data_IF_917303807887
#
_entry.id   IF_917303807887
#
_cell.length_a   1.000
_cell.length_b   1.000
_cell.length_c   1.000
_cell.angle_alpha   90.00
_cell.angle_beta   90.00
_cell.angle_gamma   90.00
#
_symmetry.space_group_name_H-M   'P 1'
#
loop_
_entity.id
_entity.type
_entity.pdbx_description
1 polymer ?
#
# COMPACT_ATOMS: atom_id res chain seq x y z
N UNK A 1 41.12 -8.27 36.31
CA UNK A 1 40.07 -7.57 36.29
C UNK A 1 39.55 -7.04 35.03
N UNK A 2 40.57 -6.58 34.15
CA UNK A 2 40.12 -6.05 32.70
C UNK A 2 39.20 -7.38 31.55
N UNK A 3 39.88 -8.34 31.81
CA UNK A 3 39.26 -9.29 30.91
C UNK A 3 38.17 -10.29 31.17
N UNK A 4 37.74 -9.82 32.92
CA UNK A 4 36.12 -10.44 32.64
C UNK A 4 35.21 -9.30 31.85
N UNK A 5 35.32 -7.86 31.66
CA UNK A 5 34.77 -6.84 31.07
C UNK A 5 34.27 -6.67 29.84
N UNK A 6 35.40 -7.19 28.89
CA UNK A 6 35.15 -7.34 27.93
C UNK A 6 34.37 -8.52 27.31
N UNK A 7 34.58 -9.99 27.93
CA UNK A 7 34.11 -11.05 27.37
C UNK A 7 32.66 -10.57 28.00
N UNK A 8 31.87 -9.98 29.29
CA UNK A 8 30.63 -9.93 29.70
C UNK A 8 29.96 -8.90 28.43
N UNK A 9 31.06 -8.18 27.69
CA UNK A 9 30.34 -6.89 27.03
C UNK A 9 30.09 -8.09 25.60
N UNK A 10 31.35 -8.91 25.00
CA UNK A 10 30.87 -9.53 24.11
C UNK A 10 29.57 -10.90 24.25
N UNK A 11 29.36 -11.17 25.35
CA UNK A 11 28.52 -11.59 25.79
C UNK A 11 26.90 -11.49 25.75
N UNK A 12 26.48 -10.09 26.28
CA UNK A 12 25.50 -9.36 26.00
C UNK A 12 25.03 -8.87 24.56
N UNK A 13 26.40 -8.39 23.60
CA UNK A 13 26.24 -8.22 22.40
C UNK A 13 25.56 -9.13 21.62
N UNK A 14 26.10 -10.08 21.74
CA UNK A 14 25.80 -11.87 21.25
C UNK A 14 24.02 -11.91 21.73
N UNK A 15 23.64 -12.16 22.73
CA UNK A 15 22.46 -12.20 23.08
C UNK A 15 20.99 -11.27 22.64
N UNK A 16 21.95 -9.90 22.59
CA UNK A 16 21.12 -8.98 21.87
C UNK A 16 20.82 -9.40 20.26
N UNK A 17 21.44 -9.15 19.57
CA UNK A 17 21.54 -9.93 17.89
C UNK A 17 20.22 -11.32 17.83
N UNK A 18 20.84 -12.12 18.94
CA UNK A 18 20.06 -13.24 18.75
C UNK A 18 18.51 -13.25 19.10
N UNK A 19 17.90 -12.44 20.01
CA UNK A 19 16.79 -11.66 20.00
C UNK A 19 16.17 -10.90 19.12
N UNK A 20 16.91 -10.25 18.82
CA UNK A 20 16.77 -9.41 17.31
C UNK A 20 16.24 -10.10 16.08
N UNK A 21 16.76 -11.28 16.19
CA UNK A 21 16.77 -11.77 14.73
C UNK A 21 15.63 -12.95 14.84
N UNK A 22 15.45 -13.47 16.04
CA UNK A 22 14.03 -14.37 16.45
C UNK A 22 12.35 -13.61 16.17
N UNK A 23 12.66 -12.32 16.68
CA UNK A 23 11.85 -11.24 17.05
C UNK A 23 11.43 -10.92 15.07
N UNK A 24 12.64 -11.02 14.50
CA UNK A 24 12.04 -10.50 12.59
C UNK A 24 11.36 -11.13 12.09
N UNK A 25 12.15 -13.46 12.23
CA UNK A 25 11.61 -14.23 11.91
C UNK A 25 10.44 -14.39 12.54
N UNK A 26 10.08 -14.36 13.63
CA UNK A 26 8.49 -14.18 14.06
C UNK A 26 7.58 -13.35 13.00
N UNK A 27 8.09 -12.19 12.93
CA UNK A 27 7.38 -10.86 12.12
C UNK A 27 6.48 -11.62 11.09
N UNK A 28 8.01 -12.37 10.11
CA UNK A 28 8.03 -12.28 9.04
C UNK A 28 7.02 -13.70 8.88
N UNK A 29 6.79 -14.79 9.93
CA UNK A 29 5.87 -15.80 9.93
C UNK A 29 4.81 -15.84 10.18
N UNK A 30 4.54 -14.49 11.41
CA UNK A 30 3.22 -13.87 10.95
C UNK A 30 2.44 -12.95 10.39
N UNK A 31 3.14 -12.20 9.43
CA UNK A 31 2.64 -11.61 8.17
C UNK A 31 2.80 -12.54 6.82
N UNK A 32 3.18 -13.33 6.57
CA UNK A 32 2.85 -14.45 5.65
C UNK A 32 3.58 -13.99 4.31
N UNK A 33 4.68 -13.04 4.69
CA UNK A 33 5.30 -12.03 3.61
C UNK A 33 6.90 -11.71 4.16
N UNK A 34 7.95 -11.78 3.49
CA UNK A 34 9.09 -10.86 3.82
C UNK A 34 9.15 -9.66 3.76
N UNK A 35 9.87 -9.46 4.69
CA UNK A 35 10.56 -7.43 4.57
C UNK A 35 11.51 -7.71 4.22
N UNK A 36 11.32 -6.25 2.88
CA UNK A 36 12.68 -6.43 2.21
C UNK A 36 13.60 -5.15 2.81
N UNK A 37 15.04 -5.71 2.22
CA UNK A 37 15.76 -4.45 2.57
C UNK A 37 16.24 -3.90 1.20
N UNK A 38 16.87 -2.59 1.48
CA UNK A 38 17.08 -1.70 0.40
C UNK A 38 15.93 -1.01 -0.02
N UNK A 39 14.68 -0.94 0.62
CA UNK A 39 13.37 -0.38 0.19
C UNK A 39 13.36 1.15 0.12
N UNK A 40 14.93 1.89 0.47
CA UNK A 40 14.56 3.21 0.71
C UNK A 40 14.07 3.63 2.04
N UNK A 41 13.61 5.23 2.25
CA UNK A 41 13.00 5.43 3.57
C UNK A 41 11.64 6.19 3.50
N UNK A 42 11.04 6.25 2.36
CA UNK A 42 9.82 6.65 1.93
C UNK A 42 8.83 6.27 3.37
N UNK A 43 8.02 6.62 3.92
CA UNK A 43 6.85 6.55 5.08
C UNK A 43 5.79 7.15 4.65
N UNK A 44 4.61 7.08 4.34
CA UNK A 44 3.59 6.97 4.40
C UNK A 44 2.82 6.99 6.22
N UNK A 45 2.73 7.90 7.02
CA UNK A 45 2.04 7.46 8.25
C UNK A 45 0.66 7.48 7.85
N UNK A 46 0.30 5.83 8.34
CA UNK A 46 -1.62 5.56 8.61
C UNK A 46 -2.05 5.00 9.97
N UNK A 47 -3.34 5.39 10.24
CA UNK A 47 -3.51 4.76 11.24
C UNK A 47 -3.24 3.24 11.81
N UNK A 48 -2.53 2.51 12.06
CA UNK A 48 -2.11 1.21 12.21
C UNK A 48 -0.90 0.91 13.56
N UNK A 49 -0.74 0.01 13.28
CA UNK A 49 0.07 -0.65 14.31
C UNK A 49 1.29 -0.52 13.44
N UNK A 50 2.42 -0.68 14.60
CA UNK A 50 4.05 -0.34 14.19
C UNK A 50 4.48 -1.63 13.20
N UNK A 51 4.29 -3.02 13.32
CA UNK A 51 4.63 -4.05 12.14
C UNK A 51 3.50 -3.78 10.77
N UNK A 52 2.31 -3.24 11.28
CA UNK A 52 1.33 -3.45 9.82
C UNK A 52 1.98 -2.07 9.12
N UNK A 53 2.67 -1.32 9.48
CA UNK A 53 3.32 -0.05 8.99
C UNK A 53 4.47 -0.25 8.15
N UNK A 54 5.06 -1.15 8.88
CA UNK A 54 6.04 -1.57 7.99
C UNK A 54 5.83 -1.96 6.88
N UNK A 55 5.25 -2.80 6.68
CA UNK A 55 4.50 -3.51 5.80
C UNK A 55 3.78 -2.33 4.64
N UNK A 56 2.98 -2.09 5.09
CA UNK A 56 2.01 -0.87 4.24
C UNK A 56 3.29 0.01 3.71
N UNK A 57 4.32 0.40 4.36
CA UNK A 57 5.18 1.17 3.64
C UNK A 57 6.29 0.76 2.35
N UNK A 58 6.62 -0.59 2.79
CA UNK A 58 6.77 -1.26 1.65
C UNK A 58 5.98 -1.46 0.58
N UNK A 59 4.52 -1.82 0.64
CA UNK A 59 3.59 -2.00 -0.22
C UNK A 59 3.16 -0.34 -1.08
N UNK A 60 3.46 0.47 -0.68
CA UNK A 60 3.67 1.63 -1.13
C UNK A 60 4.85 1.73 -2.26
N UNK A 61 5.94 1.63 -1.58
CA UNK A 61 7.24 1.98 -2.42
C UNK A 61 7.07 0.76 -3.48
N UNK A 62 6.48 -0.40 -3.53
CA UNK A 62 6.32 -1.48 -4.44
C UNK A 62 5.50 -0.82 -5.61
N UNK A 63 4.20 -0.48 -5.25
CA UNK A 63 3.13 0.82 -5.86
C UNK A 63 3.62 1.12 -6.70
N UNK A 64 4.72 2.48 -6.24
CA UNK A 64 5.24 3.37 -6.93
C UNK A 64 6.30 2.88 -7.94
N UNK A 65 6.76 1.52 -7.74
CA UNK A 65 8.03 0.92 -8.44
C UNK A 65 7.23 -0.49 -9.30
N UNK A 66 6.23 0.28 -9.65
CA UNK A 66 5.24 -1.02 -10.71
C UNK A 66 5.27 -2.20 -10.30
N UNK A 67 5.95 -2.61 -9.20
CA UNK A 67 6.37 -4.31 -8.51
C UNK A 67 4.41 -4.46 -8.18
N UNK A 68 3.32 -4.91 -8.33
CA UNK A 68 2.62 -4.96 -8.12
C UNK A 68 2.33 -6.29 -7.31
N UNK A 69 2.43 -6.82 -7.70
CA UNK A 69 2.66 -8.38 -7.30
C UNK A 69 2.82 -8.51 -5.42
N UNK A 70 4.16 -7.73 -5.29
CA UNK A 70 4.97 -7.92 -4.37
C UNK A 70 3.94 -6.79 -3.53
N UNK A 71 3.73 -5.65 -4.00
CA UNK A 71 3.09 -4.38 -3.29
C UNK A 71 1.39 -5.08 -2.59
N UNK A 72 0.41 -5.91 -3.42
CA UNK A 72 -0.51 -6.59 -2.74
C UNK A 72 -0.05 -7.07 -1.87
N UNK A 73 0.68 -8.75 -2.21
CA UNK A 73 1.45 -9.35 -0.64
C UNK A 73 2.18 -8.63 0.50
N UNK A 74 2.76 -6.89 0.30
CA UNK A 74 2.98 -6.56 1.40
C UNK A 74 1.67 -5.86 1.78
N UNK A 75 0.79 -5.17 1.22
CA UNK A 75 -0.60 -4.73 2.01
C UNK A 75 -1.44 -5.89 2.74
N UNK A 76 -1.54 -7.02 2.25
CA UNK A 76 -1.98 -8.52 2.54
C UNK A 76 -0.99 -8.76 3.88
N UNK A 77 -0.03 -8.41 4.20
CA UNK A 77 0.86 -8.64 5.17
C UNK A 77 0.61 -7.65 6.07
N UNK A 78 0.38 -6.56 5.91
CA UNK A 78 -0.21 -5.19 7.13
C UNK A 78 -1.43 -6.18 7.40
N UNK A 79 -2.27 -6.04 6.24
CA UNK A 79 -3.71 -7.01 6.79
C UNK A 79 -3.77 -8.07 7.81
N UNK A 80 -2.81 -8.50 7.63
CA UNK A 80 -2.83 -9.58 8.74
C UNK A 80 -2.12 -9.61 9.80
N UNK A 81 -1.28 -8.64 10.26
CA UNK A 81 -1.38 -7.89 11.36
C UNK A 81 -1.69 -6.97 12.09
N UNK A 82 -2.39 -6.27 11.41
CA UNK A 82 -3.81 -5.12 11.65
C UNK A 82 -5.32 -5.44 10.57
N UNK A 83 -5.80 -6.17 11.02
CA UNK A 83 -6.70 -6.23 10.33
C UNK A 83 -7.91 -5.37 10.76
N UNK A 84 -7.59 -4.16 11.19
CA UNK A 84 -8.26 -2.72 11.56
C UNK A 84 -7.84 -1.68 10.59
N UNK A 85 -6.71 -2.03 9.81
CA UNK A 85 -5.73 -0.77 9.32
C UNK A 85 -6.93 -0.57 8.15
N UNK A 86 -7.48 0.04 7.60
CA UNK A 86 -8.51 0.82 6.68
C UNK A 86 -7.40 1.06 5.14
N UNK A 87 -6.34 1.45 5.37
CA UNK A 87 -5.22 1.99 4.61
C UNK A 87 -4.30 0.63 3.87
N UNK A 88 -4.61 -0.27 4.38
CA UNK A 88 -4.06 -2.12 4.18
C UNK A 88 -4.42 -2.20 3.07
N UNK A 89 -6.25 -2.10 3.24
CA UNK A 89 -7.09 -2.42 2.14
C UNK A 89 -7.26 -1.52 1.34
N UNK A 90 -7.15 -0.44 1.16
CA UNK A 90 -6.67 0.49 0.44
C UNK A 90 -5.63 0.25 -0.40
N UNK A 91 -4.57 0.42 0.11
CA UNK A 91 -3.46 0.10 -0.71
C UNK A 91 -3.20 -1.46 -1.21
N UNK A 92 -3.62 -2.04 -1.35
CA UNK A 92 -4.27 -4.03 -2.05
C UNK A 92 -5.30 -2.82 -3.20
N UNK A 93 -6.21 -2.46 -2.75
CA UNK A 93 -7.18 -1.98 -3.75
C UNK A 93 -6.23 -1.12 -5.18
N UNK A 94 -5.79 -0.07 -4.87
CA UNK A 94 -4.63 0.34 -5.64
C UNK A 94 -3.67 -0.25 -6.00
N UNK A 95 -2.86 -1.20 -5.72
CA UNK A 95 -2.30 -1.67 -6.31
C UNK A 95 -2.51 -2.91 -6.88
N UNK A 96 -4.30 -2.99 -7.32
CA UNK A 96 -4.89 -4.33 -7.98
C UNK A 96 -5.49 -3.37 -9.51
N UNK A 97 -5.56 -1.91 -8.73
CA UNK A 97 -5.97 -0.98 -10.37
C UNK A 97 -5.31 -1.26 -11.48
N UNK A 98 -5.65 -0.53 -12.77
CA UNK A 98 -5.08 -0.37 -13.84
C UNK A 98 -3.73 0.61 -13.50
N UNK A 99 -3.11 0.33 -14.54
CA UNK A 99 -1.48 0.96 -14.75
C UNK A 99 -1.51 0.93 -16.15
N UNK A 100 -0.63 2.12 -16.26
CA UNK A 100 -0.21 2.52 -17.13
C UNK A 100 0.63 1.15 -18.70
N UNK A 101 0.93 0.19 -17.85
CA UNK A 101 2.16 -0.61 -18.37
C UNK A 101 1.52 -1.40 -18.97
N UNK A 102 -0.13 -1.95 -18.35
CA UNK A 102 -0.78 -2.94 -18.75
C UNK A 102 -1.77 -2.27 -19.71
N UNK A 103 -2.10 -2.79 -21.27
CA UNK A 103 -3.35 -1.72 -22.27
C UNK A 103 -3.25 -2.79 -23.15
N UNK A 104 -4.48 -2.68 -23.32
CA UNK A 104 -5.21 -3.60 -24.83
C UNK A 104 -5.82 -2.27 -25.52
N UNK A 105 -5.84 -2.33 -27.31
CA UNK A 105 -6.17 -0.90 -28.07
C UNK A 105 -6.11 0.14 -27.04
N UNK A 106 -4.93 0.56 -26.63
CA UNK A 106 -4.58 2.01 -26.34
C UNK A 106 -5.35 2.51 -24.50
N UNK A 107 -5.93 1.17 -23.91
CA UNK A 107 -6.58 1.82 -23.09
C UNK A 107 -5.80 1.06 -22.03
N UNK A 108 -5.77 1.87 -20.48
CA UNK A 108 -5.54 0.28 -19.43
C UNK A 108 -6.82 -0.51 -19.41
N UNK A 109 -6.13 -1.71 -18.91
CA UNK A 109 -7.18 -2.94 -18.67
C UNK A 109 -6.72 -3.34 -17.40
N UNK A 110 -7.31 -4.00 -16.68
CA UNK A 110 -7.72 -4.88 -15.75
C UNK A 110 -8.46 -6.47 -15.88
N UNK A 111 -7.66 -7.39 -15.03
CA UNK A 111 -8.38 -8.63 -15.07
C UNK A 111 -9.75 -8.91 -14.42
N UNK A 112 -10.95 -9.71 -14.85
CA UNK A 112 -12.11 -9.77 -14.02
C UNK A 112 -11.69 -9.65 -12.18
N UNK A 113 -10.83 -11.07 -12.21
CA UNK A 113 -10.22 -10.96 -10.72
C UNK A 113 -10.15 -9.90 -9.94
N UNK A 114 -8.86 -9.17 -10.90
CA UNK A 114 -8.29 -7.76 -10.18
C UNK A 114 -9.58 -6.61 -10.11
N UNK A 115 -10.43 -6.42 -11.10
CA UNK A 115 -11.68 -6.16 -10.68
C UNK A 115 -12.34 -6.09 -9.10
N UNK A 116 -13.39 -7.22 -9.07
CA UNK A 116 -13.34 -8.42 -8.10
C UNK A 116 -12.56 -8.03 -6.67
N UNK A 117 -11.26 -8.65 -6.86
CA UNK A 117 -10.99 -8.06 -5.52
C UNK A 117 -10.42 -6.50 -5.05
N UNK A 118 -10.15 -5.79 -6.04
CA UNK A 118 -10.20 -4.84 -5.89
C UNK A 118 -11.25 -3.65 -4.87
N UNK A 119 -12.20 -3.93 -5.81
CA UNK A 119 -13.26 -3.57 -5.21
C UNK A 119 -13.76 -4.37 -3.55
N UNK A 120 -13.49 -5.59 -3.86
CA UNK A 120 -14.04 -5.92 -2.05
C UNK A 120 -12.90 -5.40 -1.03
N UNK A 121 -11.68 -5.10 -1.62
CA UNK A 121 -10.80 -4.41 -0.83
C UNK A 121 -11.16 -2.96 -0.20
N UNK A 122 -11.54 -2.55 -1.78
CA UNK A 122 -12.12 -1.03 -1.22
C UNK A 122 -12.86 -0.96 -0.05
N UNK A 123 -14.17 -1.44 -1.08
CA UNK A 123 -15.25 -1.95 0.33
C UNK A 123 -14.92 -2.09 2.09
N UNK A 124 -14.10 -2.92 1.99
CA UNK A 124 -13.07 -3.39 3.02
C UNK A 124 -12.82 -2.00 3.95
N UNK A 125 -12.00 -1.41 3.22
CA UNK A 125 -11.50 0.10 3.54
C UNK A 125 -12.51 1.01 3.83
N UNK A 126 -13.32 1.04 2.88
CA UNK A 126 -15.14 1.86 3.79
C UNK A 126 -15.62 1.34 5.07
N UNK A 127 -15.27 0.12 5.03
CA UNK A 127 -16.00 0.23 6.28
C UNK A 127 -15.55 0.53 7.61
N UNK A 128 -13.91 0.38 7.11
CA UNK A 128 -13.18 0.66 8.54
C UNK A 128 -13.39 2.39 8.12
N UNK A 129 -13.24 2.94 7.77
CA UNK A 129 -13.26 4.02 7.67
C UNK A 129 -13.51 5.29 8.62
N UNK A 130 -14.58 5.12 9.40
CA UNK A 130 -14.66 6.03 10.35
C UNK A 130 -13.90 5.49 11.76
N UNK A 131 -12.92 5.01 11.58
CA UNK A 131 -11.50 4.84 12.71
C UNK A 131 -10.83 5.64 12.07
N UNK A 132 -10.60 5.98 11.47
CA UNK A 132 -8.88 6.54 10.53
C UNK A 132 -9.37 8.27 10.60
N UNK A 133 -8.02 9.04 10.14
CA UNK A 133 -8.03 10.05 10.16
C UNK A 133 -8.77 10.31 8.74
N UNK A 134 -9.32 12.35 9.14
CA UNK A 134 -10.24 12.56 7.79
C UNK A 134 -9.26 12.59 6.57
N UNK A 135 -8.03 12.70 6.90
CA UNK A 135 -6.80 12.56 5.33
C UNK A 135 -7.16 10.99 4.86
N UNK A 136 -6.91 10.07 5.89
CA UNK A 136 -7.00 8.72 5.13
C UNK A 136 -8.40 8.43 4.53
N UNK A 137 -9.90 8.96 5.17
CA UNK A 137 -10.69 8.83 4.63
C UNK A 137 -11.37 9.42 3.80
N UNK A 138 -10.42 10.77 3.04
CA UNK A 138 -10.64 11.51 1.90
C UNK A 138 -9.56 10.56 0.70
N UNK A 139 -8.76 9.85 1.25
CA UNK A 139 -7.89 8.67 0.46
C UNK A 139 -8.17 7.64 -0.17
N UNK A 140 -9.89 7.22 1.17
CA UNK A 140 -10.74 6.23 0.49
C UNK A 140 -11.25 6.46 -0.40
N UNK A 141 -12.12 7.15 0.07
CA UNK A 141 -12.99 7.86 -0.61
C UNK A 141 -12.81 8.48 -1.95
N UNK A 142 -11.40 9.19 -2.69
CA UNK A 142 -10.87 8.83 -3.84
C UNK A 142 -10.74 7.85 -4.26
N UNK A 143 -9.99 7.04 -4.23
CA UNK A 143 -9.87 5.60 -4.60
C UNK A 143 -11.56 4.95 -4.33
N UNK A 144 -11.92 4.96 -3.92
CA UNK A 144 -13.59 4.25 -4.04
C UNK A 144 -14.40 4.47 -5.31
N UNK A 145 -13.94 5.52 -6.04
CA UNK A 145 -14.43 6.57 -7.09
C UNK A 145 -13.91 5.53 -8.27
N UNK A 146 -12.83 4.98 -8.60
CA UNK A 146 -11.98 4.35 -9.18
C UNK A 146 -13.31 2.56 -9.31
N UNK A 147 -14.14 2.79 -8.44
CA UNK A 147 -14.57 0.84 -8.68
C UNK A 147 -16.10 0.88 -8.18
N UNK A 148 -16.87 0.42 -8.96
CA UNK A 148 -17.81 0.16 -9.04
C UNK A 148 -18.44 -1.57 -8.41
N UNK A 149 -17.69 -2.23 -8.76
CA UNK A 149 -18.05 -3.59 -8.56
C UNK A 149 -18.73 -5.12 -9.84
N UNK A 150 -18.24 -3.71 -11.06
CA UNK A 150 -18.87 -4.23 -12.39
C UNK A 150 -17.68 -5.28 -12.64
N UNK A 151 -18.05 -6.14 -13.84
CA UNK A 151 -16.93 -6.82 -14.21
C UNK A 151 -16.84 -6.09 -15.51
N UNK A 152 -17.74 -5.07 -16.04
CA UNK A 152 -17.40 -4.90 -17.30
C UNK A 152 -16.24 -4.55 -17.77
N UNK A 153 -15.98 -4.35 -19.32
CA UNK A 153 -14.69 -3.99 -19.86
C UNK A 153 -14.22 -2.67 -19.88
N UNK A 154 -15.14 -1.63 -20.09
CA UNK A 154 -14.88 -0.15 -20.43
C UNK A 154 -14.94 0.64 -18.64
N UNK A 155 -14.10 1.36 -18.85
CA UNK A 155 -13.22 1.48 -17.62
C UNK A 155 -13.32 3.45 -17.36
N UNK A 156 -13.15 3.71 -18.66
CA UNK A 156 -13.47 5.23 -18.58
C UNK A 156 -13.45 6.08 -18.12
N UNK A 157 -15.32 6.05 -17.38
CA UNK A 157 -15.49 6.67 -16.45
C UNK A 157 -14.84 6.48 -15.35
N UNK A 158 -14.71 5.40 -14.77
CA UNK A 158 -14.23 5.16 -13.08
C UNK A 158 -13.13 5.70 -13.24
N UNK A 159 -12.19 5.41 -14.38
CA UNK A 159 -10.47 6.12 -14.11
C UNK A 159 -10.62 7.72 -14.51
N UNK A 160 -11.44 8.10 -14.66
CA UNK A 160 -11.80 9.67 -15.12
C UNK A 160 -12.15 10.41 -13.72
N UNK A 161 -13.68 9.42 -12.98
CA UNK A 161 -13.65 9.71 -11.70
C UNK A 161 -12.56 9.87 -10.70
N UNK A 162 -12.10 8.83 -10.79
CA UNK A 162 -10.95 8.58 -9.81
C UNK A 162 -9.91 9.65 -10.44
N UNK A 163 -9.36 10.37 -11.40
CA UNK A 163 -8.32 11.44 -11.67
C UNK A 163 -9.07 12.39 -11.14
N UNK A 164 -10.41 12.71 -11.10
CA UNK A 164 -11.01 14.14 -10.72
C UNK A 164 -10.85 13.88 -8.92
N UNK A 165 -10.97 13.19 -8.14
CA UNK A 165 -11.06 13.16 -6.72
C UNK A 165 -10.12 12.91 -6.32
N UNK A 166 -8.60 12.85 -7.59
CA UNK A 166 -6.88 12.59 -6.89
C UNK A 166 -6.59 14.24 -7.05
N UNK A 167 -7.78 14.88 -7.88
CA UNK A 167 -7.06 16.50 -8.48
C UNK A 167 -7.69 17.41 -6.85
N UNK A 168 -8.91 16.23 -6.53
CA UNK A 168 -9.34 17.42 -5.41
C UNK A 168 -8.48 17.15 -4.11
N UNK A 169 -8.22 15.84 -3.70
CA UNK A 169 -7.46 15.68 -2.68
C UNK A 169 -5.93 16.18 -3.03
N UNK A 170 -5.34 16.53 -3.76
CA UNK A 170 -4.15 17.10 -4.48
C UNK A 170 -3.83 18.35 -3.75
N UNK A 171 -5.00 18.96 -3.93
CA UNK A 171 -5.66 20.12 -3.85
C UNK A 171 -5.99 20.47 -2.21
N UNK A 172 -6.52 19.63 -1.47
CA UNK A 172 -6.95 19.65 -0.33
C UNK A 172 -5.48 19.76 0.58
N UNK A 173 -4.42 19.18 -0.08
CA UNK A 173 -3.12 18.57 0.68
C UNK A 173 -2.01 19.10 0.22
N UNK A 174 -2.04 20.17 -0.58
CA UNK A 174 -0.81 20.62 -1.61
C UNK A 174 0.45 20.08 -0.78
N UNK A 175 1.02 19.97 0.46
CA UNK A 175 2.11 19.23 0.94
C UNK A 175 2.10 17.26 0.64
N UNK A 176 1.07 17.33 0.13
CA UNK A 176 1.31 15.50 0.43
C UNK A 176 1.58 15.27 -1.06
N UNK A 177 3.01 15.16 -0.92
CA UNK A 177 3.55 14.53 -2.45
C UNK A 177 3.21 12.88 -2.69
N UNK A 178 2.37 12.17 -2.18
CA UNK A 178 1.75 10.71 -2.85
C UNK A 178 0.46 11.06 -2.97
N UNK A 179 -0.06 12.17 -2.36
CA UNK A 179 -1.45 12.29 -3.00
C UNK A 179 -1.49 13.37 -4.56
N UNK A 180 0.02 14.57 -4.62
CA UNK A 180 0.40 14.82 -5.96
C UNK A 180 0.54 13.51 -6.82
N UNK A 181 1.57 12.72 -6.43
CA UNK A 181 1.97 11.65 -7.84
C UNK A 181 1.27 10.37 -8.14
N UNK A 182 -0.17 10.08 -6.85
CA UNK A 182 -1.33 9.33 -7.50
C UNK A 182 -2.19 10.06 -8.32
N UNK A 183 -2.12 12.08 -7.68
CA UNK A 183 -2.77 12.13 -9.47
C UNK A 183 -2.14 12.41 -10.30
N UNK A 184 -1.01 12.29 -10.64
CA UNK A 184 -0.21 12.13 -12.13
C UNK A 184 -0.97 11.33 -12.61
N UNK A 185 -0.52 9.86 -11.50
CA UNK A 185 -0.52 8.57 -12.25
C UNK A 185 -1.72 8.12 -12.40
N UNK A 186 -3.02 8.52 -11.88
CA UNK A 186 -4.59 9.10 -12.43
C UNK A 186 -4.92 9.74 -13.77
N UNK A 187 -3.73 10.56 -13.77
CA UNK A 187 -4.25 11.17 -15.14
C UNK A 187 -3.77 10.57 -16.50
N UNK A 188 -2.84 9.90 -16.44
CA UNK A 188 -1.70 8.90 -17.23
C UNK A 188 -2.76 7.75 -17.51
N UNK A 189 -3.38 7.52 -16.81
CA UNK A 189 -4.90 6.42 -16.97
C UNK A 189 -5.52 6.55 -17.60
N UNK A 190 -5.74 7.78 -17.63
CA UNK A 190 -7.11 8.56 -18.37
C UNK A 190 -6.75 8.83 -19.50
N UNK A 191 -4.78 8.69 -20.42
CA UNK A 191 -5.01 8.66 -21.54
C UNK A 191 -4.33 7.56 -22.14
N UNK A 192 -4.75 7.43 -24.07
CA UNK A 192 -4.29 6.80 -24.52
C UNK A 192 -2.83 6.43 -24.51
N UNK A 193 -2.20 5.35 -25.17
CA UNK A 193 -0.77 5.34 -25.77
C UNK A 193 -0.88 5.43 -26.66
N UNK A 194 0.45 6.64 -27.24
CA UNK A 194 0.44 6.49 -28.96
C UNK A 194 2.09 5.94 -28.87
#
# INVERSE_FOLDING_TARGET
MKFYKQAMFLAISLIVLSCSKNSQEDLIKKAGAPLLDGMGIHTHKVTTNKDSQKYFNQGLILSFAFNHAESIRSFKAAQRLDPNCAMCYWGEALSRGPNINVTSDGKVVMSPQDRKDAFKAIEKAKELMPSVSAKEQDYILALSSRYNGEIGTDRSDLDMNYALAMEALSQKYPDDMDAASLFAESLMNTMPWN
#
